data_IF_248307730122
#
_entry.id   IF_248307730122
#
_cell.length_a   1.000
_cell.length_b   1.000
_cell.length_c   1.000
_cell.angle_alpha   90.00
_cell.angle_beta   90.00
_cell.angle_gamma   90.00
#
_symmetry.space_group_name_H-M   'P 1'
#
loop_
_entity.id
_entity.type
_entity.pdbx_description
1 polymer ?
#
# COMPACT_ATOMS: atom_id res chain seq x y z
N UNK A 1 -7.05 -25.30 1.28
CA UNK A 1 -6.93 -23.25 1.09
C UNK A 1 -6.86 -23.10 2.38
N UNK A 2 -6.22 -21.86 2.43
CA UNK A 2 -5.63 -21.36 3.55
C UNK A 2 -6.67 -20.21 3.94
N UNK A 3 -7.61 -20.23 4.76
CA UNK A 3 -8.93 -19.44 4.96
C UNK A 3 -8.15 -18.61 6.13
N UNK A 4 -6.87 -18.00 6.01
CA UNK A 4 -6.24 -17.42 7.01
C UNK A 4 -6.80 -15.69 7.03
N UNK A 5 -7.73 -14.91 7.91
CA UNK A 5 -7.66 -13.76 7.38
C UNK A 5 -6.52 -13.29 8.37
N UNK A 6 -6.34 -11.24 7.53
CA UNK A 6 -5.22 -11.10 7.91
C UNK A 6 -5.98 -9.94 8.11
N UNK A 7 -6.01 -9.55 9.55
CA UNK A 7 -5.87 -8.08 9.75
C UNK A 7 -4.88 -7.09 10.11
N UNK A 8 -5.24 -6.02 9.22
CA UNK A 8 -3.66 -4.80 9.13
C UNK A 8 -4.76 -3.43 9.47
N UNK A 9 -3.64 -3.02 10.25
CA UNK A 9 -4.64 -1.49 11.09
C UNK A 9 -3.43 -0.68 10.25
N UNK A 10 -4.28 0.22 9.55
CA UNK A 10 -3.54 1.48 8.37
C UNK A 10 -3.97 2.63 8.95
N UNK A 11 -2.52 3.34 9.78
CA UNK A 11 -2.62 5.08 10.04
C UNK A 11 -1.94 6.14 8.65
N UNK A 12 -3.31 6.01 7.92
CA UNK A 12 -3.26 7.30 6.76
C UNK A 12 -2.81 8.31 7.05
N UNK A 13 -1.67 9.38 7.56
CA UNK A 13 -1.08 10.51 7.62
C UNK A 13 -1.03 11.61 6.06
N UNK A 14 -1.37 13.08 6.05
CA UNK A 14 -0.90 13.33 5.12
C UNK A 14 0.68 13.41 4.22
N UNK A 15 1.49 12.71 5.84
CA UNK A 15 3.15 12.84 5.22
C UNK A 15 3.23 11.88 5.53
N UNK A 16 3.09 10.71 6.20
CA UNK A 16 3.62 9.32 6.13
C UNK A 16 2.25 8.41 6.07
N UNK A 17 2.55 7.04 6.36
CA UNK A 17 1.51 6.00 5.94
C UNK A 17 2.50 4.59 7.06
N UNK A 18 1.52 4.67 8.05
CA UNK A 18 2.09 3.89 9.08
C UNK A 18 1.68 2.30 9.46
N UNK A 19 1.47 0.86 9.49
CA UNK A 19 0.94 -0.08 10.14
C UNK A 19 1.90 -0.07 11.56
N UNK A 20 1.53 -1.69 12.02
CA UNK A 20 2.26 -2.67 12.96
C UNK A 20 3.70 -2.98 13.14
N UNK A 21 4.20 -3.09 11.45
CA UNK A 21 5.46 -3.02 10.99
C UNK A 21 6.48 -2.67 10.16
N UNK A 22 5.51 -1.53 9.30
CA UNK A 22 6.29 -0.31 8.75
C UNK A 22 5.47 1.35 8.77
N UNK A 23 6.92 2.17 8.43
CA UNK A 23 6.22 3.54 8.36
C UNK A 23 7.03 4.23 6.90
N UNK A 24 6.45 4.52 6.16
CA UNK A 24 6.62 5.26 4.81
C UNK A 24 6.12 6.30 4.54
N UNK A 25 6.69 7.50 3.44
CA UNK A 25 6.61 8.94 3.46
C UNK A 25 5.29 8.74 2.54
N UNK A 26 4.33 9.19 2.28
CA UNK A 26 3.36 9.62 1.31
C UNK A 26 3.51 9.63 -0.07
N UNK A 27 5.02 10.22 -0.40
CA UNK A 27 5.46 9.95 -1.28
C UNK A 27 4.96 8.72 -3.03
N UNK A 28 5.23 9.20 -3.99
CA UNK A 28 4.44 8.45 -4.63
C UNK A 28 5.14 8.51 -6.29
N UNK A 29 5.73 8.13 -7.35
CA UNK A 29 5.61 8.04 -8.51
C UNK A 29 5.45 7.14 -9.36
N UNK A 30 4.76 7.64 -10.29
CA UNK A 30 4.61 6.49 -11.11
C UNK A 30 5.68 6.34 -12.47
N UNK A 31 6.20 4.82 -12.58
CA UNK A 31 7.41 4.63 -13.40
C UNK A 31 6.92 4.54 -14.46
N UNK A 32 7.59 4.67 -15.90
CA UNK A 32 7.46 4.91 -17.11
C UNK A 32 7.60 3.22 -17.63
N UNK A 33 8.59 2.39 -17.22
CA UNK A 33 8.94 1.16 -17.61
C UNK A 33 9.71 0.73 -16.33
N UNK A 34 8.79 -0.71 -16.55
CA UNK A 34 9.56 -1.52 -15.37
C UNK A 34 10.74 -1.16 -15.06
N UNK A 35 11.07 -0.82 -13.75
CA UNK A 35 12.55 -0.54 -13.55
C UNK A 35 13.47 -1.70 -13.54
N UNK A 36 14.85 -1.42 -13.67
CA UNK A 36 15.86 -2.50 -13.39
C UNK A 36 15.89 -2.84 -12.27
N UNK A 37 15.76 -2.30 -11.34
CA UNK A 37 15.72 -2.46 -9.76
C UNK A 37 14.64 -1.96 -8.93
N UNK A 38 13.74 -3.26 -8.44
CA UNK A 38 12.38 -3.10 -7.83
C UNK A 38 12.44 -2.63 -6.30
N UNK A 39 13.53 -2.34 -5.86
CA UNK A 39 13.55 -1.71 -4.54
C UNK A 39 12.60 -0.41 -4.26
N UNK A 40 11.57 -0.86 -3.51
CA UNK A 40 10.19 0.11 -2.89
C UNK A 40 9.13 0.22 -4.23
N UNK A 41 9.28 -0.30 -4.92
CA UNK A 41 8.10 -0.37 -6.67
C UNK A 41 6.93 -1.19 -6.09
N UNK A 42 5.97 -0.49 -6.02
CA UNK A 42 4.56 -1.30 -6.25
C UNK A 42 4.39 -1.57 -7.84
N UNK A 43 4.03 -3.06 -8.01
CA UNK A 43 2.82 -2.88 -9.26
C UNK A 43 2.05 -3.22 -9.13
N UNK A 44 0.84 -2.28 -9.35
CA UNK A 44 -0.52 -2.30 -9.76
C UNK A 44 -1.37 -2.38 -11.49
N UNK A 45 -1.66 -3.14 -11.63
CA UNK A 45 -2.97 -2.64 -13.09
C UNK A 45 -2.17 -2.15 -14.05
N UNK A 46 -0.63 -3.15 -14.48
CA UNK A 46 0.24 -2.97 -15.58
C UNK A 46 0.93 -1.49 -15.34
N UNK A 47 0.60 -0.60 -14.09
CA UNK A 47 1.42 0.37 -13.75
C UNK A 47 2.57 0.01 -12.61
N UNK A 48 3.49 0.56 -12.73
CA UNK A 48 4.51 0.79 -11.80
C UNK A 48 4.73 1.85 -10.79
N UNK A 49 4.81 1.54 -9.48
CA UNK A 49 4.95 2.94 -8.95
C UNK A 49 6.13 3.01 -7.62
N UNK A 50 6.97 3.95 -7.38
CA UNK A 50 7.57 4.05 -6.71
C UNK A 50 7.66 4.84 -5.17
N UNK A 51 7.19 4.38 -3.96
CA UNK A 51 6.86 4.71 -2.99
C UNK A 51 8.06 4.82 -1.86
N UNK A 52 7.49 6.05 -1.62
CA UNK A 52 8.75 6.87 -0.66
C UNK A 52 8.81 7.65 -1.19
N UNK A 53 10.01 8.70 -0.51
CA UNK A 53 11.10 9.51 -1.18
C UNK A 53 10.18 10.73 -0.23
N UNK A 54 9.87 12.15 -1.66
CA UNK A 54 9.17 13.23 -0.93
C UNK A 54 7.92 13.18 -1.30
N UNK A 55 7.47 13.95 0.30
CA UNK A 55 6.00 13.56 0.78
C UNK A 55 5.21 14.53 -0.21
N UNK A 56 4.03 13.95 -0.51
CA UNK A 56 2.82 14.62 -1.49
C UNK A 56 2.24 15.53 -1.14
N UNK A 57 2.43 16.65 -1.63
CA UNK A 57 1.54 17.94 -1.54
C UNK A 57 0.90 17.91 -0.19
N UNK A 58 0.02 18.63 0.11
CA UNK A 58 -1.42 18.63 1.36
C UNK A 58 -2.13 18.65 0.27
N UNK A 59 -3.23 18.01 0.06
CA UNK A 59 -4.33 17.87 -0.63
C UNK A 59 -5.61 18.34 0.49
N UNK A 60 -6.57 18.57 -0.33
CA UNK A 60 -7.71 19.10 0.71
C UNK A 60 -8.37 17.70 1.18
N UNK A 61 -8.49 16.70 0.22
CA UNK A 61 -8.89 15.26 0.61
C UNK A 61 -8.18 14.39 -0.03
N UNK A 62 -7.68 13.05 0.93
CA UNK A 62 -7.12 11.97 0.61
C UNK A 62 -7.76 11.36 -0.42
N UNK A 63 -8.74 11.46 -0.96
CA UNK A 63 -9.55 10.65 -1.97
C UNK A 63 -9.63 11.84 -3.28
N UNK A 64 -8.83 12.15 -2.86
CA UNK A 64 -9.35 13.43 -4.68
C UNK A 64 -8.39 12.46 -6.09
N UNK A 65 -7.50 11.87 -5.70
CA UNK A 65 -6.87 10.85 -6.68
C UNK A 65 -6.57 9.26 -5.97
N UNK A 66 -6.18 8.78 -6.47
CA UNK A 66 -5.49 7.21 -6.58
C UNK A 66 -4.85 6.71 -5.63
N UNK A 67 -3.88 8.06 -5.17
CA UNK A 67 -2.73 7.76 -4.42
C UNK A 67 -2.73 7.09 -3.08
N UNK A 68 -3.45 7.73 -2.48
CA UNK A 68 -3.42 6.91 -1.19
C UNK A 68 -4.14 5.38 -1.53
N UNK A 69 -5.42 5.29 -2.14
CA UNK A 69 -5.17 3.72 -2.49
C UNK A 69 -4.11 2.97 -2.83
N UNK A 70 -3.63 4.10 -3.67
CA UNK A 70 -2.30 2.70 -4.32
C UNK A 70 -1.07 2.90 -2.65
N UNK A 71 -1.27 3.98 -1.94
CA UNK A 71 -0.26 4.06 -0.97
C UNK A 71 -0.83 2.76 0.29
N UNK A 72 -2.38 2.21 0.12
CA UNK A 72 -2.99 1.76 0.78
C UNK A 72 -2.42 -0.13 0.49
N UNK A 73 -2.38 0.09 -0.99
CA UNK A 73 -2.14 -1.50 -1.46
C UNK A 73 -0.52 -1.62 -1.02
N UNK A 74 0.13 -0.68 -0.90
CA UNK A 74 2.09 -0.60 -0.68
C UNK A 74 2.28 -0.99 1.13
N UNK A 75 0.58 -0.25 1.73
CA UNK A 75 1.15 -0.84 3.00
C UNK A 75 0.88 -2.03 3.46
N UNK A 76 0.00 -2.80 2.92
CA UNK A 76 -0.61 -3.87 2.82
C UNK A 76 0.06 -4.91 1.78
N UNK A 77 1.22 -4.84 0.75
CA UNK A 77 2.23 -5.48 0.38
C UNK A 77 3.21 -5.83 1.25
N UNK A 78 3.75 -4.95 1.60
CA UNK A 78 5.15 -4.67 2.72
C UNK A 78 4.41 -5.51 4.16
N UNK A 79 3.36 -4.82 4.53
CA UNK A 79 2.67 -6.07 5.63
C UNK A 79 2.61 -7.60 5.71
N UNK A 80 2.44 -7.53 4.11
CA UNK A 80 2.41 -9.33 3.64
C UNK A 80 3.92 -9.88 3.47
N UNK A 81 4.80 -9.30 2.97
CA UNK A 81 6.19 -9.56 2.81
C UNK A 81 6.82 -9.33 4.43
N UNK A 82 6.73 -9.06 5.01
CA UNK A 82 7.56 -8.49 6.39
C UNK A 82 6.35 -10.34 7.07
N UNK A 83 5.12 -10.53 6.89
CA UNK A 83 4.67 -11.55 7.74
C UNK A 83 4.85 -12.88 6.90
N UNK A 84 5.62 -12.81 5.61
CA UNK A 84 6.14 -14.34 4.52
C UNK A 84 4.62 -14.41 3.98
N UNK A 85 3.88 -14.08 3.80
CA UNK A 85 2.55 -14.50 3.41
C UNK A 85 2.55 -13.85 1.93
N UNK A 86 1.72 -14.62 0.90
CA UNK A 86 1.43 -14.63 -0.57
C UNK A 86 0.23 -13.95 -0.67
N UNK A 87 -0.80 -14.44 -0.22
CA UNK A 87 -2.21 -13.95 -0.24
C UNK A 87 -3.05 -14.55 0.77
N UNK A 88 -4.33 -14.06 0.81
CA UNK A 88 -5.12 -14.30 2.50
C UNK A 88 -6.22 -13.18 1.88
N UNK A 89 -7.14 -13.45 2.77
CA UNK A 89 -8.31 -12.65 2.93
C UNK A 89 -7.95 -11.19 3.95
N UNK A 90 -7.88 -10.31 3.57
CA UNK A 90 -7.48 -9.12 4.62
C UNK A 90 -8.46 -8.28 4.68
N UNK A 91 -8.52 -7.73 6.04
CA UNK A 91 -9.88 -7.02 6.75
C UNK A 91 -8.80 -5.81 7.26
N UNK A 92 -8.89 -4.73 6.81
CA UNK A 92 -8.21 -3.34 6.78
C UNK A 92 -8.83 -2.29 7.70
N UNK A 93 -7.94 -1.84 8.69
CA UNK A 93 -8.83 -1.36 9.83
C UNK A 93 -8.08 0.32 10.11
N UNK A 94 -9.02 0.91 9.30
CA UNK A 94 -8.44 2.42 8.87
C UNK A 94 -8.94 3.42 10.22
N UNK A 95 -8.08 4.25 10.60
CA UNK A 95 -8.28 5.51 11.56
C UNK A 95 -8.75 6.71 11.28
N UNK A 96 -8.82 6.85 10.02
CA UNK A 96 -9.62 8.06 9.41
C UNK A 96 -10.74 8.07 8.63
N UNK A 97 -10.62 7.07 7.78
CA UNK A 97 -11.66 6.70 6.22
C UNK A 97 -13.18 5.61 6.52
N UNK A 98 -14.25 5.77 6.62
CA UNK A 98 -14.63 4.72 7.11
C UNK A 98 -14.96 3.87 5.46
N UNK A 99 -14.09 3.26 5.19
CA UNK A 99 -14.53 1.77 4.20
C UNK A 99 -13.69 1.09 5.11
N UNK A 100 -14.34 -0.38 4.76
CA UNK A 100 -13.94 -1.51 5.02
C UNK A 100 -13.98 -1.94 3.92
N UNK A 101 -12.86 -2.07 3.15
CA UNK A 101 -12.49 -3.26 1.76
C UNK A 101 -12.12 -4.12 2.02
N UNK A 102 -12.80 -5.25 1.22
CA UNK A 102 -12.35 -6.34 1.52
C UNK A 102 -11.65 -6.96 -0.07
N UNK A 103 -10.48 -6.71 -0.39
CA UNK A 103 -10.14 -7.08 -1.55
C UNK A 103 -8.80 -8.42 -1.02
N UNK A 104 -9.11 -9.65 -2.48
CA UNK A 104 -8.04 -11.00 -2.63
C UNK A 104 -6.81 -9.93 -3.22
N UNK A 105 -6.03 -10.10 -2.66
CA UNK A 105 -4.62 -9.32 -2.88
C UNK A 105 -3.91 -10.58 -3.52
N UNK A 106 -3.35 -10.49 -4.68
CA UNK A 106 -2.39 -11.45 -5.20
C UNK A 106 -1.39 -10.39 -5.64
N UNK A 107 -0.12 -10.83 -4.89
CA UNK A 107 0.91 -10.04 -4.95
C UNK A 107 2.20 -11.04 -5.00
N UNK A 108 2.17 -10.58 -6.43
CA UNK A 108 3.72 -11.40 -6.76
C UNK A 108 4.46 -10.36 -6.27
N UNK A 109 5.98 -11.09 -5.48
CA UNK A 109 6.46 -9.75 -4.72
C UNK A 109 7.20 -8.84 -5.56
N UNK A 110 6.86 -7.50 -5.46
CA UNK A 110 8.12 -6.66 -5.73
C UNK A 110 7.50 -5.71 -4.41
N UNK A 111 8.02 -5.08 -3.89
CA UNK A 111 7.71 -4.53 -2.65
C UNK A 111 9.27 -5.13 -1.77
#
# INVERSE_FOLDING_TARGET
MIDEVIVIGIDHGFGDIKTRNCCFSTGIDKVPSPPIVYDNVLEYMNSCYHIGGDRLKIQESKTENDNYYILTLAAIAKELKIRGIKSGRIVLLFRVLKICYISKVYTTYIL
#
